data_IF_468441373759
#
_entry.id   IF_468441373759
#
_cell.length_a   1.000
_cell.length_b   1.000
_cell.length_c   1.000
_cell.angle_alpha   90.00
_cell.angle_beta   90.00
_cell.angle_gamma   90.00
#
_symmetry.space_group_name_H-M   'P 1'
#
loop_
_entity.id
_entity.type
_entity.pdbx_description
1 polymer ?
#
# COMPACT_ATOMS: atom_id res chain seq x y z
N UNK A 1 8.70 13.17 1.03
CA UNK A 1 9.46 11.86 0.80
C UNK A 1 11.07 12.27 0.35
N UNK A 2 11.41 12.95 -0.48
CA UNK A 2 12.90 12.93 -0.38
C UNK A 2 13.63 13.73 0.81
N UNK A 3 12.73 14.14 1.39
CA UNK A 3 13.33 14.55 2.90
C UNK A 3 13.43 13.03 3.75
N UNK A 4 12.60 12.58 3.68
CA UNK A 4 12.76 11.51 4.78
C UNK A 4 13.66 9.99 4.12
N UNK A 5 13.65 9.81 2.92
CA UNK A 5 14.63 9.50 2.31
C UNK A 5 16.22 9.86 2.46
N UNK A 6 16.17 11.26 3.01
CA UNK A 6 17.80 11.86 3.48
C UNK A 6 18.34 11.54 4.71
N UNK A 7 17.10 10.97 5.69
CA UNK A 7 17.61 10.96 6.95
C UNK A 7 17.61 8.87 6.88
N UNK A 8 17.40 8.59 5.81
CA UNK A 8 17.37 7.30 5.58
C UNK A 8 16.37 6.13 6.69
N UNK A 9 15.49 6.59 7.08
CA UNK A 9 14.04 5.69 7.66
C UNK A 9 14.11 4.28 7.72
N UNK A 10 13.67 3.90 8.76
CA UNK A 10 13.71 2.19 9.09
C UNK A 10 12.21 1.93 8.48
N UNK A 11 11.50 3.27 8.71
CA UNK A 11 9.73 2.97 8.26
C UNK A 11 9.50 4.40 7.97
N UNK A 12 8.77 4.13 6.36
CA UNK A 12 8.54 5.01 5.93
C UNK A 12 6.94 4.80 5.47
N UNK A 13 6.41 5.92 5.95
CA UNK A 13 4.68 5.83 5.79
C UNK A 13 4.29 7.13 4.55
N UNK A 14 3.89 6.28 3.63
CA UNK A 14 2.94 7.22 2.48
C UNK A 14 1.49 6.90 2.86
N UNK A 15 1.18 7.79 2.79
CA UNK A 15 -0.28 8.65 3.20
C UNK A 15 -1.17 9.35 1.89
N UNK A 16 -1.33 8.27 1.34
CA UNK A 16 -2.39 8.78 -0.29
C UNK A 16 -1.06 9.55 -1.17
N UNK A 17 -0.20 8.88 -1.33
CA UNK A 17 1.06 9.73 -2.19
C UNK A 17 0.97 10.30 -3.41
N UNK A 18 -0.17 9.03 -3.79
CA UNK A 18 -0.50 9.42 -5.54
C UNK A 18 -1.82 10.45 -5.89
N UNK A 19 -2.51 10.79 -4.60
CA UNK A 19 -3.73 11.32 -5.12
C UNK A 19 -3.65 12.58 -5.89
N UNK A 20 -4.17 13.09 -6.97
CA UNK A 20 -4.40 14.16 -7.86
C UNK A 20 -2.97 14.02 -8.48
N UNK A 21 -2.51 12.96 -8.70
CA UNK A 21 -1.17 12.63 -9.45
C UNK A 21 -1.46 12.13 -10.84
N UNK A 22 -0.87 12.37 -11.94
CA UNK A 22 -1.45 11.80 -13.12
C UNK A 22 -0.71 10.22 -13.70
N UNK A 23 -1.01 9.65 -14.25
CA UNK A 23 -0.80 8.27 -14.60
C UNK A 23 0.73 7.62 -14.42
N UNK A 24 1.41 8.56 -15.15
CA UNK A 24 2.53 8.12 -15.28
C UNK A 24 3.86 8.42 -14.02
N UNK A 25 3.49 9.58 -13.75
CA UNK A 25 4.11 10.12 -11.81
C UNK A 25 3.29 8.93 -10.98
N UNK A 26 2.26 8.28 -11.37
CA UNK A 26 1.67 7.88 -10.33
C UNK A 26 2.22 6.56 -10.09
N UNK A 27 2.36 5.60 -11.53
CA UNK A 27 3.15 4.62 -12.07
C UNK A 27 5.06 4.54 -10.81
N UNK A 28 5.64 6.05 -11.59
CA UNK A 28 7.03 6.01 -10.73
C UNK A 28 7.33 5.87 -9.60
N UNK A 29 5.91 6.46 -8.33
CA UNK A 29 6.29 6.49 -7.04
C UNK A 29 5.50 5.15 -6.34
N UNK A 30 4.86 4.61 -7.08
CA UNK A 30 4.54 2.94 -6.90
C UNK A 30 5.94 2.42 -6.84
N UNK A 31 6.36 2.29 -8.10
CA UNK A 31 7.75 1.27 -8.01
C UNK A 31 8.86 1.91 -7.17
N UNK A 32 8.85 3.42 -6.87
CA UNK A 32 10.16 3.74 -5.85
C UNK A 32 9.04 3.33 -4.41
N UNK A 33 7.92 3.07 -4.22
CA UNK A 33 7.90 2.15 -3.07
C UNK A 33 8.01 0.85 -2.62
N UNK A 34 7.73 0.28 -3.97
CA UNK A 34 8.34 -1.30 -3.98
C UNK A 34 9.89 -1.58 -3.64
N UNK A 35 10.25 -0.39 -4.45
CA UNK A 35 12.13 -0.60 -4.53
C UNK A 35 12.13 -0.57 -2.93
N UNK A 36 12.36 0.18 -2.63
CA UNK A 36 12.30 0.85 -0.67
C UNK A 36 12.08 -0.07 -0.40
N UNK A 37 11.11 -0.73 -0.24
CA UNK A 37 10.40 -1.97 1.01
C UNK A 37 11.15 -3.17 0.31
N UNK A 38 11.84 -3.78 -0.87
CA UNK A 38 12.62 -4.45 -1.38
C UNK A 38 14.31 -4.30 -0.77
N UNK A 39 14.37 -3.23 -0.64
CA UNK A 39 15.81 -2.67 -0.37
C UNK A 39 16.18 -2.53 1.02
N UNK A 40 17.69 -2.92 1.64
CA UNK A 40 18.06 -2.55 3.42
C UNK A 40 17.41 -2.76 4.26
N UNK A 41 16.29 -3.39 4.39
CA UNK A 41 15.75 -3.31 5.53
C UNK A 41 14.54 -2.92 6.00
N UNK A 42 14.05 -1.76 4.87
CA UNK A 42 13.33 -0.85 5.06
C UNK A 42 11.96 -1.05 5.36
N UNK A 43 10.81 -0.71 5.99
CA UNK A 43 9.28 -0.91 6.18
C UNK A 43 8.66 0.06 5.56
N UNK A 44 7.96 -0.31 4.11
CA UNK A 44 7.18 0.89 3.93
C UNK A 44 5.54 0.69 4.29
N UNK A 45 4.93 0.99 4.57
CA UNK A 45 3.39 1.58 5.25
C UNK A 45 2.98 2.13 3.68
N UNK A 46 1.94 1.80 3.16
CA UNK A 46 1.47 2.39 1.84
C UNK A 46 -0.44 2.97 2.28
N UNK A 47 -0.62 3.78 2.10
CA UNK A 47 -2.12 3.82 2.37
C UNK A 47 -2.99 4.53 0.87
N UNK A 48 -3.78 3.60 0.85
CA UNK A 48 -4.22 4.49 -0.23
C UNK A 48 -5.64 3.59 -0.13
N UNK A 49 -6.97 4.33 -1.08
CA UNK A 49 -7.89 4.40 -1.36
C UNK A 49 -8.10 3.47 -2.94
N UNK A 50 -7.44 3.36 -3.48
CA UNK A 50 -7.34 2.82 -4.80
C UNK A 50 -6.70 1.05 -4.64
N UNK A 51 -7.65 0.23 -5.29
CA UNK A 51 -7.81 -0.69 -4.72
C UNK A 51 -6.56 -1.37 -6.05
N UNK A 52 -6.27 -0.53 -6.71
CA UNK A 52 -5.81 -1.48 -7.98
C UNK A 52 -4.16 -0.65 -7.54
N UNK A 53 -4.15 0.28 -7.18
CA UNK A 53 -2.65 0.52 -6.46
C UNK A 53 -2.22 -0.68 -5.54
N UNK A 54 -3.10 -0.54 -4.97
CA UNK A 54 -2.86 -1.16 -3.22
C UNK A 54 -2.25 -2.83 -3.75
N UNK A 55 -3.30 -3.52 -4.49
CA UNK A 55 -2.65 -4.66 -5.27
C UNK A 55 -0.93 -4.58 -6.15
N UNK A 56 -0.93 -4.11 -6.71
CA UNK A 56 0.17 -3.84 -7.41
C UNK A 56 1.58 -3.26 -6.24
N UNK A 57 1.33 -3.02 -5.49
CA UNK A 57 2.39 -2.12 -4.26
C UNK A 57 2.52 -2.90 -3.75
N UNK A 58 1.69 -3.69 -2.62
CA UNK A 58 1.83 -4.48 -1.29
C UNK A 58 1.50 -5.84 -1.72
N UNK A 59 2.35 -6.00 -0.42
CA UNK A 59 2.22 -8.03 -0.40
C UNK A 59 1.80 -8.17 0.77
N UNK A 60 1.21 -7.25 1.55
CA UNK A 60 0.21 -7.28 2.61
C UNK A 60 -0.96 -6.08 2.67
N UNK A 61 -2.34 -6.25 2.92
CA UNK A 61 -2.97 -5.65 2.91
C UNK A 61 -4.12 -5.41 4.21
N UNK A 62 -3.59 -4.48 4.90
CA UNK A 62 -4.44 -4.48 6.29
C UNK A 62 -6.02 -3.38 5.73
N UNK A 63 -7.50 -4.19 6.22
CA UNK A 63 -8.82 -3.39 6.01
C UNK A 63 -9.00 -2.62 6.84
N UNK A 64 -9.26 -1.60 6.69
CA UNK A 64 -9.75 -0.95 7.55
C UNK A 64 -10.72 -0.63 7.32
N UNK A 65 -12.16 -0.69 8.51
CA UNK A 65 -13.61 -0.13 7.80
C UNK A 65 -14.01 0.36 9.06
N UNK A 66 -14.74 1.69 9.29
CA UNK A 66 -15.31 2.28 10.88
C UNK A 66 -14.63 2.09 11.69
N UNK A 67 -13.09 2.58 11.65
CA UNK A 67 -12.03 3.00 12.17
C UNK A 67 -11.56 1.57 12.99
N UNK A 68 -12.00 0.25 12.40
CA UNK A 68 -11.56 -1.42 12.91
C UNK A 68 -10.61 -1.94 11.73
N UNK A 69 -10.01 -2.60 11.90
CA UNK A 69 -9.37 -3.61 11.12
C UNK A 69 -10.60 -4.91 11.38
N UNK A 70 -10.60 -5.09 9.95
CA UNK A 70 -11.86 -6.15 9.11
C UNK A 70 -11.07 -7.13 8.90
N UNK A 71 -9.77 -6.96 8.44
CA UNK A 71 -9.03 -8.71 7.34
C UNK A 71 -7.52 -7.99 7.46
N UNK A 72 -6.98 -9.02 7.34
CA UNK A 72 -5.65 -9.07 6.73
C UNK A 72 -5.45 -9.83 5.47
N UNK A 73 -4.49 -9.48 4.15
CA UNK A 73 -4.95 -10.12 3.16
C UNK A 73 -3.42 -9.87 2.50
N UNK A 74 -2.79 -11.20 2.40
CA UNK A 74 -1.15 -11.35 2.15
C UNK A 74 -1.07 -12.76 1.17
N UNK A 75 0.01 -12.48 0.08
CA UNK A 75 0.55 -13.74 -0.74
C UNK A 75 -0.63 -13.25 -1.85
N UNK A 76 -0.79 -14.69 -2.04
CA UNK A 76 -1.51 -14.72 -3.44
C UNK A 76 -3.11 -14.37 -3.14
N UNK A 77 -3.26 -14.18 -1.95
CA UNK A 77 -4.72 -14.06 -1.54
C UNK A 77 -5.12 -12.44 -1.67
N UNK A 78 -4.15 -11.72 -2.22
CA UNK A 78 -3.73 -10.52 -2.66
C UNK A 78 -4.39 -10.03 -4.05
N UNK A 79 -5.79 -10.35 -4.28
CA UNK A 79 -6.70 -9.95 -5.38
C UNK A 79 -7.96 -9.17 -4.86
N UNK A 80 -8.31 -8.08 -5.96
CA UNK A 80 -9.26 -7.40 -6.31
C UNK A 80 -10.70 -8.28 -5.32
N UNK A 81 -11.00 -9.43 -5.71
CA UNK A 81 -12.28 -10.09 -5.41
C UNK A 81 -12.08 -10.52 -2.98
N UNK A 82 -10.60 -10.75 -3.07
CA UNK A 82 -10.60 -11.15 -1.74
C UNK A 82 -10.73 -9.46 -0.96
N UNK A 83 -10.44 -8.33 -1.65
CA UNK A 83 -10.28 -6.81 -0.76
C UNK A 83 -11.75 -6.84 -0.96
N UNK A 84 -12.66 -6.88 -2.06
CA UNK A 84 -13.82 -5.90 -1.95
C UNK A 84 -14.88 -7.06 -0.54
N UNK A 85 -14.52 -8.51 -0.58
CA UNK A 85 -14.81 -9.32 -0.32
C UNK A 85 -14.82 -8.63 1.46
N UNK A 86 -13.49 -8.09 1.59
CA UNK A 86 -12.82 -7.71 3.36
C UNK A 86 -14.41 -6.29 3.49
N UNK A 87 -13.88 -5.17 2.88
CA UNK A 87 -14.53 -3.94 2.54
C UNK A 87 -15.90 -4.10 2.56
N UNK A 88 -16.98 -4.95 2.09
CA UNK A 88 -18.28 -5.66 2.05
C UNK A 88 -18.46 -5.91 3.87
N UNK A 89 -17.58 -6.71 4.69
CA UNK A 89 -17.41 -7.27 5.73
C UNK A 89 -18.04 -8.79 5.55
N UNK A 90 -16.81 -9.51 4.34
CA UNK A 90 -17.21 -10.96 4.18
C UNK A 90 -15.75 -11.64 4.65
N UNK A 91 -15.80 -12.53 4.50
CA UNK A 91 -14.67 -13.74 5.36
C UNK A 91 -13.45 -13.39 4.12
N UNK A 92 -12.38 -13.45 3.85
CA UNK A 92 -11.22 -13.86 3.40
C UNK A 92 -10.65 -14.80 3.25
#
# INVERSE_FOLDING_TARGET
IILALMHEPKILILDEPTRGIDVGTKSEIQKMAVALAKSKGMSVIFISSEMDEMIRTCTKITVIRDRKKVAEIEGDKVTSENIMKAIAGGEV
#
